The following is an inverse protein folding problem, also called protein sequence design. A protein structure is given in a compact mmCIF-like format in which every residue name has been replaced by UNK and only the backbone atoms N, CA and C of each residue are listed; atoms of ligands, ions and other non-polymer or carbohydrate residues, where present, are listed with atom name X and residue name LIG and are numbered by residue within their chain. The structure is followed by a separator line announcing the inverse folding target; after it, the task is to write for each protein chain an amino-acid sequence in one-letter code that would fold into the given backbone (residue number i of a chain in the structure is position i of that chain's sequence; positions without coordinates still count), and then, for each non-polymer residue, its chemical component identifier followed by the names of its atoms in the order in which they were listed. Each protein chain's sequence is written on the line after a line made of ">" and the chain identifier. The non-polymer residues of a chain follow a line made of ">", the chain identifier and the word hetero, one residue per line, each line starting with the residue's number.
data_IF_753882189922
#
_entry.id   IF_753882189922
#
_cell.length_a   1.000
_cell.length_b   1.000
_cell.length_c   1.000
_cell.angle_alpha   90.00
_cell.angle_beta   90.00
_cell.angle_gamma   90.00
#
_symmetry.space_group_name_H-M   'P 1'
#
loop_
_entity.id
_entity.type
_entity.pdbx_description
1 polymer ?
#
# COMPACT_ATOMS: atom_id res chain seq x y z
N UNK A 1 0.15 15.93 -32.42
CA UNK A 1 1.05 16.67 -31.24
C UNK A 1 2.24 15.46 -30.80
N UNK A 2 3.52 15.80 -30.74
CA UNK A 2 4.46 15.22 -30.05
C UNK A 2 4.39 14.48 -28.52
N UNK A 3 4.07 13.33 -28.18
CA UNK A 3 4.14 12.78 -26.59
C UNK A 3 4.89 12.59 -26.35
N UNK A 4 5.71 13.66 -24.93
CA UNK A 4 6.20 13.74 -24.07
C UNK A 4 5.60 13.67 -22.95
N UNK A 5 6.19 12.81 -22.09
CA UNK A 5 6.10 12.68 -20.52
C UNK A 5 6.43 12.64 -19.42
N UNK A 6 6.04 13.28 -18.24
CA UNK A 6 6.65 13.38 -17.24
C UNK A 6 6.17 13.01 -15.66
N UNK A 7 7.33 11.42 -15.56
CA UNK A 7 6.03 11.00 -14.36
C UNK A 7 6.90 11.51 -13.43
N UNK A 8 5.93 12.37 -11.86
CA UNK A 8 6.56 13.07 -10.55
C UNK A 8 5.94 11.68 -9.53
N UNK A 9 7.39 11.91 -9.44
CA UNK A 9 7.65 10.43 -7.76
C UNK A 9 7.95 9.29 -8.77
N UNK A 10 9.07 8.54 -8.59
CA UNK A 10 9.67 7.03 -8.81
C UNK A 10 10.01 5.96 -7.64
N UNK A 11 8.78 5.77 -7.08
CA UNK A 11 8.32 4.79 -5.91
C UNK A 11 7.72 3.82 -6.73
N UNK A 12 7.01 2.88 -5.93
CA UNK A 12 5.92 1.31 -6.14
C UNK A 12 5.36 1.74 -7.06
N UNK A 13 4.86 2.80 -7.37
CA UNK A 13 3.92 3.20 -8.29
C UNK A 13 4.05 4.03 -9.86
N UNK A 14 5.03 4.82 -9.86
CA UNK A 14 5.46 5.68 -10.68
C UNK A 14 6.50 4.62 -11.51
N UNK A 15 7.96 4.32 -11.08
CA UNK A 15 9.08 4.05 -11.62
C UNK A 15 7.98 2.48 -12.35
N UNK A 16 7.43 1.72 -12.07
CA UNK A 16 6.51 0.68 -13.13
C UNK A 16 5.53 1.48 -14.38
N UNK A 17 5.45 2.34 -14.01
CA UNK A 17 4.59 3.42 -14.93
C UNK A 17 5.29 4.36 -15.84
N UNK A 18 6.42 4.64 -15.55
CA UNK A 18 7.42 5.01 -16.61
C UNK A 18 8.15 4.50 -17.66
N UNK A 19 8.78 3.14 -16.70
CA UNK A 19 8.82 2.08 -17.13
C UNK A 19 8.79 1.69 -19.00
N UNK A 20 6.98 1.52 -18.39
CA UNK A 20 5.99 0.54 -19.28
C UNK A 20 5.69 2.25 -20.24
N UNK A 21 5.66 3.32 -20.56
CA UNK A 21 5.38 4.45 -21.02
C UNK A 21 6.61 4.56 -21.82
N UNK A 22 7.66 4.46 -21.20
CA UNK A 22 9.34 4.37 -21.88
C UNK A 22 9.42 3.52 -22.93
N UNK A 23 8.88 2.41 -23.22
CA UNK A 23 8.60 1.77 -24.28
C UNK A 23 8.10 1.99 -25.47
N UNK A 24 7.45 3.17 -25.57
CA UNK A 24 6.45 3.93 -26.30
C UNK A 24 7.12 5.35 -26.57
N UNK A 25 7.08 5.83 -25.54
CA UNK A 25 7.18 7.36 -25.45
C UNK A 25 8.68 7.91 -25.14
N UNK A 26 9.27 9.06 -25.39
CA UNK A 26 9.97 10.04 -24.72
C UNK A 26 9.43 10.18 -22.78
N UNK A 27 10.32 9.25 -22.08
CA UNK A 27 9.66 9.85 -20.36
C UNK A 27 10.67 10.33 -19.88
N UNK A 28 10.65 11.60 -18.56
CA UNK A 28 11.24 12.07 -18.15
C UNK A 28 10.71 11.42 -16.95
N UNK A 29 11.59 10.71 -15.45
CA UNK A 29 11.14 10.47 -14.61
C UNK A 29 11.38 11.16 -13.69
N UNK A 30 10.78 12.30 -12.57
CA UNK A 30 11.13 12.88 -11.89
C UNK A 30 11.34 12.61 -10.23
N UNK A 31 12.04 12.62 -9.12
CA UNK A 31 11.82 12.45 -8.27
C UNK A 31 12.73 13.48 -7.12
N UNK A 32 12.58 14.17 -6.45
CA UNK A 32 12.83 14.88 -5.66
C UNK A 32 14.05 14.28 -4.27
N UNK A 33 14.20 12.74 -4.65
CA UNK A 33 15.29 12.05 -3.51
C UNK A 33 16.13 11.83 -5.17
N UNK A 34 17.21 12.48 -4.53
CA UNK A 34 18.32 12.31 -5.56
C UNK A 34 19.47 11.00 -5.44
N UNK A 35 19.20 10.47 -4.13
CA UNK A 35 19.90 8.99 -3.71
C UNK A 35 18.98 8.00 -4.64
N UNK A 36 17.56 8.11 -4.41
CA UNK A 36 16.57 7.48 -5.94
C UNK A 36 17.51 7.78 -6.93
N UNK A 37 17.08 8.86 -7.59
CA UNK A 37 17.51 9.43 -9.05
C UNK A 37 19.12 8.63 -9.32
N UNK A 38 20.27 8.49 -8.65
CA UNK A 38 21.30 7.57 -8.65
C UNK A 38 21.02 6.43 -8.73
N UNK A 39 20.32 5.57 -7.93
CA UNK A 39 20.04 4.01 -8.11
C UNK A 39 19.24 3.65 -8.94
N UNK A 40 18.62 3.98 -9.62
CA UNK A 40 17.81 4.29 -10.89
C UNK A 40 18.75 4.29 -11.86
N UNK A 41 19.40 5.36 -12.35
CA UNK A 41 20.85 5.76 -13.62
C UNK A 41 21.43 4.58 -12.74
N UNK A 42 21.85 3.81 -12.21
CA UNK A 42 22.63 2.57 -12.05
C UNK A 42 21.63 1.62 -12.46
N UNK A 43 20.63 1.69 -13.09
CA UNK A 43 19.93 0.33 -13.46
C UNK A 43 19.41 -0.86 -11.94
N UNK A 44 19.42 0.07 -10.95
CA UNK A 44 18.88 -0.60 -9.87
C UNK A 44 17.87 0.23 -9.22
N UNK A 45 16.56 -1.03 -8.38
CA UNK A 45 15.07 -0.76 -7.96
C UNK A 45 15.33 -1.39 -6.56
N UNK A 46 15.79 -0.20 -5.75
CA UNK A 46 15.04 -0.89 -4.20
C UNK A 46 14.43 -0.89 -3.91
N UNK A 47 12.78 -0.62 -4.75
CA UNK A 47 11.23 -0.85 -4.55
C UNK A 47 11.29 -2.81 -4.75
N UNK A 48 12.05 -3.42 -5.68
CA UNK A 48 12.38 -4.85 -6.16
C UNK A 48 10.93 -4.99 -6.96
N UNK A 49 10.34 -3.63 -7.97
CA UNK A 49 9.39 -3.90 -8.30
C UNK A 49 9.64 -4.03 -10.25
N UNK A 50 10.84 -3.39 -10.74
CA UNK A 50 11.44 -3.69 -12.01
C UNK A 50 12.94 -4.01 -11.97
N UNK A 51 13.20 -5.58 -12.46
CA UNK A 51 14.43 -5.98 -12.72
C UNK A 51 15.18 -5.34 -13.44
N UNK A 52 16.33 -5.23 -12.62
CA UNK A 52 17.80 -4.75 -13.31
C UNK A 52 17.98 -4.42 -15.11
N UNK A 53 16.98 -5.87 -15.76
CA UNK A 53 17.55 -5.98 -16.94
C UNK A 53 16.13 -5.38 -17.86
N UNK A 54 15.41 -5.52 -17.12
CA UNK A 54 13.90 -4.44 -17.67
C UNK A 54 14.26 -3.14 -17.28
N UNK A 55 15.13 -2.78 -16.45
CA UNK A 55 14.55 -0.90 -16.03
C UNK A 55 15.94 -0.27 -17.12
N UNK A 56 17.11 -1.46 -17.56
CA UNK A 56 18.39 -0.77 -18.00
C UNK A 56 17.86 -1.18 -19.40
N UNK A 57 17.21 -1.88 -19.90
CA UNK A 57 16.32 -1.71 -21.45
C UNK A 57 15.70 -0.54 -21.66
N UNK A 58 15.60 0.06 -20.73
CA UNK A 58 14.80 1.35 -21.02
C UNK A 58 15.25 2.68 -20.93
N UNK A 59 16.66 2.58 -19.83
CA UNK A 59 17.43 4.24 -19.70
C UNK A 59 17.98 4.53 -21.00
N UNK A 60 18.03 6.02 -20.85
CA UNK A 60 18.52 6.59 -21.48
C UNK A 60 19.37 7.63 -20.87
N UNK A 61 20.62 8.49 -21.35
CA UNK A 61 21.37 9.21 -20.89
C UNK A 61 21.26 10.78 -20.97
N UNK A 62 19.96 11.21 -21.08
CA UNK A 62 19.36 12.65 -21.76
C UNK A 62 18.37 12.62 -22.21
N UNK A 63 17.17 13.56 -21.33
CA UNK A 63 16.01 13.74 -22.00
C UNK A 63 15.99 14.05 -23.76
N UNK A 64 15.74 13.04 -24.38
CA UNK A 64 15.71 13.26 -25.87
C UNK A 64 14.16 13.04 -26.69
N UNK A 65 13.82 13.27 -27.78
CA UNK A 65 12.74 13.26 -28.62
C UNK A 65 12.64 11.63 -28.58
N UNK A 66 13.31 10.83 -28.56
CA UNK A 66 13.73 9.24 -28.44
C UNK A 66 12.80 8.44 -27.18
N UNK A 67 12.75 7.42 -27.98
CA UNK A 67 11.79 6.92 -26.51
C UNK A 67 12.26 6.02 -25.73
N UNK A 68 12.28 5.77 -24.39
CA UNK A 68 13.37 6.07 -23.10
C UNK A 68 12.28 6.33 -21.81
N UNK A 69 13.50 6.34 -20.83
CA UNK A 69 13.43 6.92 -19.42
C UNK A 69 14.36 7.40 -18.88
N UNK A 70 14.77 8.75 -18.83
CA UNK A 70 15.47 9.40 -18.28
C UNK A 70 15.13 9.93 -16.88
N UNK A 71 15.96 9.45 -15.92
CA UNK A 71 15.60 9.74 -14.63
C UNK A 71 16.15 11.24 -13.70
N UNK A 72 15.49 11.86 -13.66
CA UNK A 72 16.05 13.38 -12.98
C UNK A 72 15.58 14.05 -11.54
N UNK A 73 16.24 14.21 -11.16
CA UNK A 73 16.22 15.61 -9.68
C UNK A 73 15.60 16.88 -10.41
N UNK A 74 16.06 17.31 -11.62
CA UNK A 74 16.14 19.00 -11.65
C UNK A 74 15.04 19.09 -12.65
N UNK A 75 13.63 20.41 -12.40
CA UNK A 75 12.90 20.71 -12.63
C UNK A 75 12.91 20.70 -14.36
N UNK A 76 14.16 21.71 -14.75
CA UNK A 76 14.07 22.07 -16.30
C UNK A 76 14.18 20.74 -16.93
N UNK A 77 14.58 19.40 -16.76
CA UNK A 77 14.01 18.31 -17.50
C UNK A 77 12.96 18.19 -17.99
N UNK A 78 11.73 18.28 -17.21
CA UNK A 78 10.44 18.37 -17.12
C UNK A 78 9.96 19.27 -18.05
N UNK A 79 10.68 20.40 -18.11
CA UNK A 79 9.68 22.00 -19.04
C UNK A 79 9.62 21.35 -20.11
N UNK A 80 9.82 20.54 -20.90
CA UNK A 80 9.46 20.26 -22.53
C UNK A 80 8.42 19.24 -22.49
N UNK A 81 8.07 18.67 -21.29
CA UNK A 81 7.00 17.86 -21.38
C UNK A 81 5.57 18.56 -21.87
N UNK A 82 4.28 17.48 -22.10
CA UNK A 82 2.94 17.98 -22.36
C UNK A 82 2.05 17.01 -21.42
N UNK A 83 2.40 15.61 -20.66
CA UNK A 83 1.92 15.22 -20.41
C UNK A 83 2.43 15.10 -19.07
N UNK A 84 1.85 15.12 -17.56
CA UNK A 84 2.60 14.92 -16.37
C UNK A 84 1.61 14.40 -15.64
N UNK A 85 2.04 13.36 -15.52
CA UNK A 85 1.06 11.85 -14.20
C UNK A 85 1.90 12.05 -12.83
N UNK A 86 1.21 12.30 -11.55
CA UNK A 86 1.36 12.73 -10.64
C UNK A 86 1.38 11.00 -9.90
N UNK A 87 2.25 10.35 -9.68
CA UNK A 87 2.21 9.43 -8.88
C UNK A 87 3.04 9.38 -7.63
N UNK A 88 2.37 10.34 -6.37
CA UNK A 88 3.15 11.18 -5.06
C UNK A 88 2.71 10.19 -4.09
N UNK A 89 3.20 10.09 -3.09
CA UNK A 89 2.35 9.15 -1.71
C UNK A 89 0.75 10.32 -1.25
N UNK A 90 0.33 9.12 -0.43
CA UNK A 90 -0.65 10.36 0.22
C UNK A 90 -0.95 9.43 1.59
N UNK A 91 -0.20 9.63 2.49
CA UNK A 91 -0.06 9.21 3.64
C UNK A 91 -1.41 9.46 4.56
N UNK A 92 -1.35 9.36 5.44
CA UNK A 92 -2.57 9.90 6.56
C UNK A 92 -1.48 10.35 7.99
N UNK A 93 -2.13 11.43 8.21
CA UNK A 93 -1.37 11.83 9.83
C UNK A 93 -1.56 11.03 10.94
N UNK A 94 -1.25 11.67 12.29
CA UNK A 94 -1.29 10.61 13.39
C UNK A 94 -2.24 10.65 14.22
N UNK A 95 -3.65 12.03 13.29
CA UNK A 95 -5.28 11.31 13.46
C UNK A 95 -6.29 10.50 12.43
N UNK A 96 -5.43 9.67 12.43
CA UNK A 96 -6.31 9.20 10.56
C UNK A 96 -6.64 10.59 9.46
N UNK A 97 -5.67 11.40 9.03
CA UNK A 97 -7.22 12.34 8.11
C UNK A 97 -5.88 12.29 7.11
N UNK A 98 -6.39 12.89 5.89
CA UNK A 98 -5.68 12.76 4.76
C UNK A 98 -4.07 13.73 4.47
N UNK A 99 -2.84 13.68 4.45
CA UNK A 99 -1.93 14.48 4.19
C UNK A 99 -1.84 14.62 3.01
N UNK A 100 -2.40 15.76 2.43
CA UNK A 100 -2.14 16.18 1.34
C UNK A 100 -0.95 16.88 0.70
N UNK A 101 0.31 16.99 1.46
CA UNK A 101 1.36 17.50 1.44
C UNK A 101 2.07 17.10 0.01
N UNK A 102 2.22 16.24 0.02
CA UNK A 102 2.96 15.72 -1.02
C UNK A 102 2.52 16.26 -2.83
N UNK A 103 1.11 15.79 -2.87
CA UNK A 103 0.27 16.68 -3.96
C UNK A 103 0.38 17.93 -3.90
N UNK A 104 0.21 18.66 -3.08
CA UNK A 104 0.58 20.17 -3.11
C UNK A 104 1.53 20.52 -3.98
N UNK A 105 2.94 19.69 -2.91
CA UNK A 105 4.03 19.92 -3.67
C UNK A 105 4.42 19.72 -5.45
N UNK A 106 3.78 18.46 -5.58
CA UNK A 106 4.15 17.68 -6.69
C UNK A 106 3.12 18.88 -7.72
N UNK A 107 2.17 19.49 -7.31
CA UNK A 107 1.20 20.38 -8.09
C UNK A 107 1.74 22.29 -8.08
N UNK A 108 2.82 22.50 -7.32
CA UNK A 108 3.60 23.07 -7.17
C UNK A 108 4.62 22.95 -8.01
N UNK A 109 5.27 22.11 -8.13
CA UNK A 109 6.66 21.82 -8.98
C UNK A 109 6.14 21.43 -10.63
N UNK A 110 5.00 21.02 -10.96
CA UNK A 110 3.87 20.92 -12.15
C UNK A 110 4.06 22.12 -12.51
N UNK A 111 3.21 22.89 -11.54
CA UNK A 111 2.81 24.31 -12.29
C UNK A 111 3.98 25.59 -12.72
N UNK A 112 4.71 25.41 -12.31
CA UNK A 112 6.15 26.08 -12.62
C UNK A 112 6.59 26.14 -14.35
N UNK A 113 6.56 24.55 -14.41
CA UNK A 113 6.66 24.30 -16.06
C UNK A 113 5.37 23.95 -16.95
N UNK A 114 4.40 23.99 -16.37
CA UNK A 114 3.11 23.71 -16.99
C UNK A 114 2.58 25.15 -18.50
N UNK A 115 2.43 24.73 -19.22
CA UNK A 115 2.18 25.07 -20.35
C UNK A 115 0.81 25.18 -21.39
N UNK A 116 0.34 26.00 -22.28
CA UNK A 116 -0.85 25.78 -22.65
C UNK A 116 -1.43 24.24 -23.75
N UNK A 117 -2.09 24.26 -23.29
CA UNK A 117 -2.34 23.02 -24.00
C UNK A 117 -1.72 21.21 -23.31
N UNK A 118 -1.39 21.19 -22.29
CA UNK A 118 -0.82 20.70 -21.19
C UNK A 118 -1.95 20.04 -20.59
N UNK A 119 -1.11 18.46 -20.06
CA UNK A 119 -2.74 17.81 -19.45
C UNK A 119 -1.68 17.33 -18.04
N UNK A 120 -2.03 17.14 -16.77
CA UNK A 120 -1.92 16.99 -15.42
C UNK A 120 -2.65 15.92 -15.26
N UNK A 121 -2.18 14.49 -15.19
CA UNK A 121 -2.97 13.35 -14.69
C UNK A 121 -2.35 12.75 -13.53
N UNK A 122 -3.68 12.89 -12.47
CA UNK A 122 -3.43 12.17 -11.26
C UNK A 122 -3.56 11.03 -10.74
N UNK A 123 -2.42 10.09 -10.43
CA UNK A 123 -3.15 8.69 -10.14
C UNK A 123 -2.69 8.17 -8.35
N UNK A 124 -2.25 8.95 -7.77
CA UNK A 124 -1.87 9.24 -5.93
C UNK A 124 -3.60 8.99 -5.61
N UNK A 125 -3.65 8.01 -5.38
CA UNK A 125 -4.84 7.62 -4.05
C UNK A 125 -6.46 9.05 -2.98
N UNK A 126 -7.12 9.46 -3.57
CA UNK A 126 -6.97 10.01 -2.64
C UNK A 126 -9.12 10.26 -2.83
N UNK A 127 -9.70 10.98 -1.90
CA UNK A 127 -11.34 11.26 -1.81
C UNK A 127 -11.94 11.87 -3.22
N UNK A 128 -12.77 11.72 -3.34
CA UNK A 128 -14.00 12.59 -4.53
C UNK A 128 -13.19 13.82 -4.60
N UNK A 129 -13.05 14.32 -5.58
CA UNK A 129 -12.85 16.01 -5.46
C UNK A 129 -11.66 16.53 -5.35
N UNK A 130 -10.80 15.34 -4.89
CA UNK A 130 -9.21 16.38 -4.62
C UNK A 130 -8.21 16.93 -5.59
N UNK A 131 -8.50 15.99 -6.92
CA UNK A 131 -7.92 16.46 -7.91
C UNK A 131 -8.49 18.01 -8.29
N UNK A 132 -9.50 18.09 -8.51
CA UNK A 132 -10.46 19.54 -8.90
C UNK A 132 -10.28 20.62 -7.96
N UNK A 133 -10.86 20.02 -6.48
CA UNK A 133 -11.15 20.76 -5.63
C UNK A 133 -9.62 21.88 -4.66
N UNK A 134 -8.25 20.37 -4.75
CA UNK A 134 -7.29 21.02 -3.99
C UNK A 134 -5.92 20.83 -4.73
N UNK A 135 -5.92 20.06 -5.72
CA UNK A 135 -4.66 20.21 -6.93
C UNK A 135 -4.94 21.59 -7.86
N UNK A 136 -6.09 21.28 -8.48
CA UNK A 136 -6.24 22.31 -9.27
C UNK A 136 -5.79 23.94 -9.56
N UNK A 137 -6.53 24.07 -7.72
CA UNK A 137 -6.08 25.44 -7.58
C UNK A 137 -4.67 26.40 -7.24
N UNK A 138 -3.50 24.73 -6.88
CA UNK A 138 -2.49 24.74 -7.15
C UNK A 138 -1.47 25.45 -8.18
N UNK A 139 -2.09 24.23 -9.08
CA UNK A 139 -1.67 24.66 -10.70
C UNK A 139 -1.91 25.80 -10.46
N UNK A 140 -2.89 26.45 -11.28
CA UNK A 140 -3.65 27.68 -11.75
C UNK A 140 -3.00 28.73 -10.64
N UNK A 141 -2.49 28.69 -9.57
CA UNK A 141 -1.85 29.99 -8.48
C UNK A 141 -0.43 30.01 -9.55
N UNK A 142 0.14 28.64 -9.21
CA UNK A 142 1.76 28.79 -10.07
C UNK A 142 1.72 29.17 -11.47
N UNK A 143 0.97 28.38 -11.97
CA UNK A 143 0.80 28.85 -13.69
C UNK A 143 1.03 29.65 -13.88
N UNK A 144 -0.18 30.31 -13.26
CA UNK A 144 -1.45 32.09 -13.75
C UNK A 144 -1.94 31.23 -14.90
N UNK A 145 -2.01 30.05 -15.17
CA UNK A 145 -3.12 29.22 -16.59
C UNK A 145 -4.30 29.01 -15.51
N UNK A 146 -5.52 29.11 -16.97
CA UNK A 146 -7.02 28.49 -16.22
C UNK A 146 -6.69 27.09 -16.62
N UNK A 147 -7.48 26.87 -15.73
CA UNK A 147 -7.65 25.26 -16.10
C UNK A 147 -9.12 25.57 -17.28
N UNK A 148 -8.97 24.05 -17.72
CA UNK A 148 -10.25 23.58 -18.85
C UNK A 148 -10.58 24.95 -19.94
N UNK A 149 -9.11 25.87 -19.67
CA UNK A 149 -9.45 26.75 -20.73
C UNK A 149 -7.41 27.01 -21.49
N UNK A 150 -6.69 26.78 -20.57
CA UNK A 150 -5.04 26.72 -20.78
C UNK A 150 -4.37 25.28 -20.80
N UNK A 151 -4.83 25.12 -19.77
CA UNK A 151 -4.62 23.58 -19.36
C UNK A 151 -5.65 22.73 -18.92
N UNK A 152 -5.32 20.92 -18.89
CA UNK A 152 -6.26 20.17 -18.67
C UNK A 152 -5.88 19.26 -17.54
N UNK A 153 -6.66 18.32 -16.85
CA UNK A 153 -6.68 17.40 -15.77
C UNK A 153 -7.30 15.89 -16.75
N UNK A 154 -6.68 14.79 -15.73
CA UNK A 154 -6.89 13.47 -15.55
C UNK A 154 -6.91 12.80 -14.28
N UNK A 155 -7.40 11.83 -14.16
CA UNK A 155 -7.42 11.06 -13.27
C UNK A 155 -7.24 9.50 -13.82
N UNK A 156 -6.22 9.09 -12.99
CA UNK A 156 -6.13 7.01 -13.51
C UNK A 156 -5.52 6.50 -12.15
N UNK A 157 -6.45 5.87 -11.51
CA UNK A 157 -5.98 5.36 -10.29
C UNK A 157 -4.89 4.07 -10.53
N UNK A 158 -3.97 4.06 -9.59
CA UNK A 158 -3.19 2.57 -9.95
C UNK A 158 -4.02 1.50 -8.52
N UNK A 159 -3.71 0.55 -9.49
CA UNK A 159 -4.65 -0.73 -8.72
C UNK A 159 -3.63 -2.03 -8.94
N UNK A 160 -2.10 -2.05 -8.61
CA UNK A 160 -1.29 -3.00 -8.32
C UNK A 160 -0.95 -2.88 -7.18
N UNK A 161 -0.73 -4.34 -6.77
CA UNK A 161 -0.47 -4.70 -5.95
C UNK A 161 1.52 -4.81 -4.81
N UNK A 162 1.70 -4.30 -4.54
CA UNK A 162 3.33 -4.07 -4.61
C UNK A 162 3.73 -5.65 -4.16
N UNK A 163 4.48 -5.97 -4.97
CA UNK A 163 5.24 -7.33 -4.73
C UNK A 163 4.49 -8.69 -5.77
N UNK A 164 3.14 -8.06 -6.35
CA UNK A 164 2.48 -8.72 -6.98
C UNK A 164 3.21 -9.30 -8.65
N UNK A 165 3.64 -10.15 -8.69
CA UNK A 165 4.39 -10.34 -10.54
C UNK A 165 3.46 -10.79 -11.28
N UNK A 166 2.47 -11.09 -11.14
CA UNK A 166 1.61 -11.86 -12.43
C UNK A 166 0.39 -10.75 -12.27
N UNK A 167 -0.09 -9.87 -11.49
CA UNK A 167 -0.60 -8.59 -12.10
C UNK A 167 -0.02 -7.03 -11.59
N UNK A 168 0.69 -6.99 -13.37
CA UNK A 168 1.98 -6.11 -13.18
C UNK A 168 0.91 -4.82 -13.76
N UNK A 169 1.48 -3.55 -14.00
CA UNK A 169 0.25 -2.61 -14.30
C UNK A 169 -0.11 -2.41 -15.56
N UNK A 170 0.85 -3.19 -16.47
CA UNK A 170 -0.22 -3.50 -18.11
C UNK A 170 -1.26 -4.79 -17.78
N UNK A 171 -1.69 -5.52 -16.98
CA UNK A 171 -2.48 -6.78 -17.08
C UNK A 171 -3.37 -6.20 -16.24
N UNK A 172 -3.41 -5.23 -15.59
CA UNK A 172 -4.37 -4.90 -14.86
C UNK A 172 -5.62 -3.71 -15.85
N UNK A 173 -6.46 -4.15 -16.24
CA UNK A 173 -7.67 -2.86 -16.85
C UNK A 173 -7.50 -1.78 -15.75
N UNK A 174 -7.41 -0.46 -16.45
CA UNK A 174 -6.69 0.68 -15.89
C UNK A 174 -7.78 1.74 -16.12
N UNK A 175 -8.85 2.23 -15.05
CA UNK A 175 -9.56 3.17 -14.88
C UNK A 175 -9.18 4.68 -15.38
N UNK A 176 -9.46 5.00 -16.45
CA UNK A 176 -9.17 6.50 -16.86
C UNK A 176 -10.11 7.93 -17.27
N UNK A 177 -9.70 8.64 -16.93
CA UNK A 177 -11.23 10.22 -16.58
C UNK A 177 -10.52 11.37 -17.23
N UNK A 178 -11.18 11.76 -17.68
CA UNK A 178 -10.70 13.77 -18.21
C UNK A 178 -11.16 14.32 -17.06
N UNK A 179 -10.99 16.06 -17.46
CA UNK A 179 -11.38 17.04 -17.53
C UNK A 179 -12.90 17.74 -18.19
N UNK A 180 -12.61 17.27 -19.29
CA UNK A 180 -13.67 17.26 -20.31
C UNK A 180 -14.16 15.80 -21.04
N UNK A 181 -14.91 15.46 -21.31
CA UNK A 181 -14.91 14.56 -22.33
C UNK A 181 -13.55 14.41 -23.71
N UNK A 182 -13.50 15.16 -24.08
CA UNK A 182 -12.01 15.04 -25.02
C UNK A 182 -11.14 14.72 -24.28
N UNK A 183 -10.43 15.60 -23.17
CA UNK A 183 -9.28 15.14 -22.42
C UNK A 183 -9.31 14.08 -21.78
N UNK A 184 -10.74 13.15 -21.83
CA UNK A 184 -11.27 11.83 -21.00
C UNK A 184 -10.66 10.95 -22.21
N UNK A 185 -11.05 10.95 -23.21
CA UNK A 185 -10.60 10.12 -24.14
C UNK A 185 -8.75 10.61 -24.65
N UNK A 186 -8.44 11.59 -24.96
CA UNK A 186 -6.65 11.88 -24.87
C UNK A 186 -6.11 10.81 -23.76
N UNK A 187 -6.68 11.33 -22.80
CA UNK A 187 -6.28 10.20 -21.02
C UNK A 187 -6.06 8.95 -21.56
N UNK A 188 -7.59 8.48 -21.51
CA UNK A 188 -8.00 6.94 -21.93
C UNK A 188 -7.14 6.36 -23.26
N UNK A 189 -6.85 7.07 -24.19
CA UNK A 189 -5.66 6.42 -25.72
C UNK A 189 -4.61 6.37 -25.39
N UNK A 190 -3.49 7.54 -24.42
CA UNK A 190 -2.44 7.41 -23.95
C UNK A 190 -2.67 6.28 -23.16
N UNK A 191 -3.45 6.01 -21.93
CA UNK A 191 -3.02 4.46 -21.15
C UNK A 191 -3.53 3.11 -22.23
N UNK A 192 -4.39 3.45 -22.76
CA UNK A 192 -4.75 2.44 -23.81
C UNK A 192 -3.15 1.79 -24.78
N UNK A 193 -2.37 2.34 -25.07
CA UNK A 193 -1.65 2.58 -25.74
C UNK A 193 -0.60 1.59 -25.03
N UNK A 194 -0.87 1.61 -24.01
CA UNK A 194 0.81 0.62 -23.26
C UNK A 194 -0.03 -1.08 -21.94
N UNK A 195 -1.72 -0.36 -21.77
CA UNK A 195 -2.50 -1.22 -20.98
C UNK A 195 -2.85 -2.52 -21.80
N UNK A 196 -2.34 -3.43 -21.44
CA UNK A 196 -2.72 -4.50 -22.56
C UNK A 196 -3.83 -5.14 -21.89
N UNK A 197 -4.01 -4.74 -20.83
CA UNK A 197 -5.54 -5.46 -20.62
C UNK A 197 -6.94 -4.53 -20.19
N UNK A 198 -6.70 -3.39 -21.45
CA UNK A 198 -7.42 -2.55 -21.71
C UNK A 198 -8.20 -1.28 -20.64
N UNK A 199 -8.70 -0.25 -21.13
CA UNK A 199 -8.90 0.47 -20.31
C UNK A 199 -10.65 1.00 -20.20
N UNK A 200 -11.14 1.27 -19.00
CA UNK A 200 -12.56 1.84 -18.36
C UNK A 200 -12.11 3.29 -18.85
N UNK A 201 -13.29 4.00 -19.50
CA UNK A 201 -12.96 5.45 -19.07
C UNK A 201 -13.98 5.58 -18.44
N UNK A 202 -14.14 6.47 -17.10
CA UNK A 202 -14.72 7.05 -16.28
C UNK A 202 -15.54 8.07 -16.69
N UNK A 203 -16.85 8.63 -16.57
CA UNK A 203 -17.41 9.74 -16.69
C UNK A 203 -16.94 11.13 -16.22
N UNK A 204 -16.13 10.74 -15.36
CA UNK A 204 -15.21 11.82 -14.63
C UNK A 204 -14.25 11.55 -13.35
N UNK A 205 -13.57 12.72 -13.19
CA UNK A 205 -12.18 12.50 -12.65
C UNK A 205 -13.24 12.51 -11.17
N UNK A 206 -13.74 12.82 -10.43
CA UNK A 206 -14.94 12.41 -9.09
C UNK A 206 -15.37 10.64 -9.58
N UNK A 207 -15.87 10.37 -10.06
CA UNK A 207 -15.87 8.92 -10.62
C UNK A 207 -14.90 8.23 -10.33
N UNK A 208 -13.79 8.06 -11.06
CA UNK A 208 -12.50 7.57 -11.04
C UNK A 208 -11.78 7.30 -9.93
N UNK A 209 -11.82 8.85 -8.89
CA UNK A 209 -11.48 8.67 -7.40
C UNK A 209 -12.53 7.80 -6.68
N UNK A 210 -13.36 8.20 -7.03
CA UNK A 210 -14.42 7.58 -5.81
C UNK A 210 -14.20 5.91 -6.07
N UNK A 211 -14.31 5.33 -7.48
CA UNK A 211 -14.18 3.80 -7.37
C UNK A 211 -13.08 3.40 -7.02
N UNK A 212 -11.74 4.03 -7.06
CA UNK A 212 -10.39 3.22 -6.38
C UNK A 212 -10.57 3.14 -5.12
N UNK A 213 -11.02 4.43 -4.35
CA UNK A 213 -11.26 4.48 -2.56
C UNK A 213 -12.27 3.35 -2.67
N UNK A 214 -13.52 3.14 -2.49
CA UNK A 214 -14.05 2.14 -2.51
C UNK A 214 -13.62 0.98 -2.54
N UNK A 215 -12.65 0.45 -3.71
CA UNK A 215 -12.24 -0.99 -3.47
C UNK A 215 -11.26 -1.44 -2.77
N UNK A 216 -11.11 -0.53 -1.75
CA UNK A 216 -10.04 -0.80 -0.54
C UNK A 216 -11.04 -0.65 0.68
N UNK A 217 -11.93 0.20 0.57
CA UNK A 217 -12.91 0.45 1.32
C UNK A 217 -13.93 -1.07 2.14
N UNK A 218 -14.50 -1.66 0.90
CA UNK A 218 -14.85 -2.52 0.54
C UNK A 218 -14.13 -3.68 1.17
N UNK A 219 -12.66 -4.16 0.72
CA UNK A 219 -12.25 -4.91 0.98
C UNK A 219 -12.01 -4.96 3.01
N UNK A 220 -11.66 -3.56 3.16
CA UNK A 220 -11.65 -3.53 4.77
C UNK A 220 -12.53 -3.98 5.52
N UNK A 221 -14.17 -3.21 5.12
CA UNK A 221 -15.18 -3.90 5.46
C UNK A 221 -15.50 -5.63 5.26
N UNK A 222 -15.05 -6.07 4.58
CA UNK A 222 -15.19 -7.41 4.73
C UNK A 222 -14.13 -7.90 5.40
N UNK A 223 -13.04 -7.27 5.73
CA UNK A 223 -11.80 -8.51 6.70
C UNK A 223 -12.43 -8.13 8.10
N UNK A 224 -12.73 -6.67 8.45
CA UNK A 224 -13.56 -6.42 9.40
C UNK A 224 -14.47 -7.39 9.94
N UNK A 225 -15.56 -7.96 8.96
CA UNK A 225 -16.81 -8.90 8.97
C UNK A 225 -16.19 -9.93 9.68
N UNK A 226 -15.19 -10.36 8.67
CA UNK A 226 -14.60 -11.89 9.22
C UNK A 226 -13.72 -12.01 10.59
N UNK A 227 -13.13 -10.38 10.91
CA UNK A 227 -12.41 -10.29 11.87
C UNK A 227 -13.70 -10.34 13.10
N UNK A 228 -14.63 -9.82 12.77
CA UNK A 228 -15.56 -9.98 13.79
C UNK A 228 -16.50 -11.32 14.05
N UNK A 229 -16.59 -12.40 12.95
CA UNK A 229 -16.94 -13.58 13.32
C UNK A 229 -15.73 -14.83 13.64
N UNK A 230 -14.19 -14.08 13.70
CA UNK A 230 -13.28 -14.53 14.41
C UNK A 230 -13.75 -14.23 15.68
N UNK A 231 -13.68 -13.44 16.46
CA UNK A 231 -13.81 -13.11 17.68
C UNK A 231 -15.32 -13.64 18.34
N UNK A 232 -16.48 -13.69 17.55
CA UNK A 232 -17.44 -14.46 18.00
C UNK A 232 -17.47 -16.22 17.76
N UNK A 233 -16.59 -16.59 17.42
CA UNK A 233 -16.49 -17.95 17.03
C UNK A 233 -15.61 -18.63 18.44
N UNK A 234 -14.49 -17.63 18.68
CA UNK A 234 -13.61 -17.70 19.66
C UNK A 234 -14.16 -18.45 21.00
N UNK A 235 -15.23 -16.95 21.40
CA UNK A 235 -16.46 -17.10 22.19
C UNK A 235 -17.13 -18.25 22.23
N UNK A 236 -17.76 -18.75 21.56
CA UNK A 236 -18.47 -19.94 20.68
C UNK A 236 -17.46 -21.39 20.80
N UNK A 237 -16.20 -21.15 21.17
CA UNK A 237 -15.53 -22.37 21.03
C UNK A 237 -15.40 -23.17 19.37
N UNK A 238 -15.67 -22.57 18.48
CA UNK A 238 -15.99 -23.15 17.14
C UNK A 238 -14.82 -22.59 16.15
N UNK A 239 -14.01 -23.19 15.65
CA UNK A 239 -13.06 -22.83 14.95
C UNK A 239 -13.44 -21.85 13.39
N UNK A 240 -13.00 -20.81 13.50
CA UNK A 240 -13.45 -20.01 12.23
C UNK A 240 -13.31 -20.20 11.16
N UNK A 241 -11.75 -21.07 10.62
CA UNK A 241 -11.43 -21.78 9.63
C UNK A 241 -12.55 -22.73 8.68
N UNK A 242 -12.44 -23.17 9.85
CA UNK A 242 -13.59 -24.39 9.53
C UNK A 242 -14.86 -24.55 8.80
N UNK A 243 -15.69 -23.10 10.05
CA UNK A 243 -17.04 -22.62 9.17
C UNK A 243 -16.49 -21.51 8.26
N UNK A 244 -15.59 -20.59 7.21
CA UNK A 244 -15.06 -20.02 6.56
C UNK A 244 -14.92 -21.14 5.17
N UNK A 245 -14.45 -21.93 5.58
CA UNK A 245 -14.13 -23.42 4.87
C UNK A 245 -15.76 -23.81 4.34
N UNK A 246 -16.42 -24.43 5.33
CA UNK A 246 -17.75 -24.94 4.74
C UNK A 246 -18.97 -23.93 4.48
N UNK A 247 -18.99 -22.48 4.91
CA UNK A 247 -19.43 -21.32 3.91
C UNK A 247 -18.95 -20.75 2.51
N UNK A 248 -17.66 -21.39 2.06
CA UNK A 248 -16.91 -21.12 1.11
C UNK A 248 -17.57 -21.98 0.25
N UNK A 249 -18.06 -22.83 0.40
CA UNK A 249 -18.59 -23.97 -0.49
C UNK A 249 -19.61 -23.84 -0.78
N UNK A 250 -20.42 -22.37 -0.79
CA UNK A 250 -21.48 -21.89 -1.12
C UNK A 250 -20.93 -20.65 -2.58
N UNK A 251 -21.16 -20.75 -3.88
CA UNK A 251 -20.38 -20.35 -5.24
C UNK A 251 -20.34 -18.68 -5.18
N UNK A 252 -21.39 -17.69 -4.06
CA UNK A 252 -21.23 -16.33 -4.19
C UNK A 252 -20.92 -16.25 -2.67
N UNK A 253 -20.22 -16.81 -1.84
CA UNK A 253 -19.55 -16.49 -0.76
C UNK A 253 -18.00 -15.99 -0.59
N UNK A 254 -17.66 -14.79 -0.48
CA UNK A 254 -16.30 -13.91 -0.74
C UNK A 254 -15.45 -14.64 0.07
N UNK A 255 -13.93 -15.09 -0.18
CA UNK A 255 -13.56 -15.82 0.50
C UNK A 255 -12.37 -14.91 1.21
N UNK A 256 -12.72 -14.46 1.80
CA UNK A 256 -12.20 -13.22 3.04
C UNK A 256 -11.68 -14.22 4.16
N UNK A 257 -10.52 -14.16 4.85
CA UNK A 257 -10.13 -14.25 6.01
C UNK A 257 -9.79 -13.45 6.87
N UNK A 258 -9.69 -13.43 8.51
CA UNK A 258 -9.07 -12.82 9.21
C UNK A 258 -7.82 -12.76 9.16
N UNK A 259 -7.65 -11.25 10.02
CA UNK A 259 -6.37 -11.03 9.65
C UNK A 259 -6.00 -9.65 10.37
N UNK A 260 -4.96 -9.57 10.19
CA UNK A 260 -4.21 -7.48 10.72
C UNK A 260 -4.32 -6.96 9.20
N UNK A 261 -5.04 -5.74 9.40
CA UNK A 261 -5.27 -4.73 8.06
C UNK A 261 -4.20 -3.63 8.39
N UNK A 262 -2.55 -3.50 7.72
CA UNK A 262 -1.70 -2.74 7.50
C UNK A 262 -1.92 -2.09 6.09
N UNK A 263 -0.13 -2.10 6.10
CA UNK A 263 -0.57 -0.98 4.95
C UNK A 263 -0.53 0.11 4.30
N UNK A 264 -0.46 0.81 3.30
CA UNK A 264 -0.41 2.22 2.79
C UNK A 264 -2.14 2.38 2.37
N UNK A 265 -3.01 1.34 1.90
CA UNK A 265 -4.10 1.10 0.86
C UNK A 265 -5.08 0.79 1.80
N UNK A 266 -5.82 -0.43 2.12
CA UNK A 266 -6.68 -1.05 2.94
C UNK A 266 -6.58 -0.10 4.02
N UNK A 267 -5.86 -0.14 5.06
CA UNK A 267 -5.88 0.31 6.41
C UNK A 267 -5.85 2.03 6.05
N UNK A 268 -6.13 2.55 5.36
CA UNK A 268 -5.86 4.05 5.20
C UNK A 268 -6.82 4.86 3.76
N UNK A 269 -7.40 3.79 3.15
CA UNK A 269 -8.32 4.77 2.02
C UNK A 269 -9.44 5.20 2.35
N UNK A 270 -10.14 4.05 3.68
CA UNK A 270 -11.21 4.24 4.33
C UNK A 270 -11.63 5.65 5.09
N UNK A 271 -10.22 5.88 5.58
CA UNK A 271 -10.29 7.07 6.59
C UNK A 271 -10.62 8.73 5.36
N UNK A 272 -10.15 8.34 4.32
CA UNK A 272 -10.27 9.65 2.96
C UNK A 272 -11.45 10.04 2.99
N UNK A 273 -12.41 8.20 2.91
CA UNK A 273 -13.22 8.58 2.44
C UNK A 273 -14.46 9.21 3.21
N UNK A 274 -14.60 8.51 4.83
CA UNK A 274 -15.03 8.73 5.64
C UNK A 274 -15.00 10.60 5.98
N UNK A 275 -13.89 11.22 5.96
CA UNK A 275 -13.59 12.26 6.46
C UNK A 275 -14.44 13.35 5.49
N UNK A 276 -14.21 13.10 4.08
CA UNK A 276 -14.93 13.64 3.04
C UNK A 276 -16.64 13.48 3.16
N UNK A 277 -16.98 12.29 3.58
CA UNK A 277 -18.41 12.33 3.62
C UNK A 277 -18.85 12.92 4.94
N UNK A 278 -17.65 13.27 6.36
CA UNK A 278 -18.23 14.03 7.49
C UNK A 278 -18.37 15.63 7.12
N UNK A 279 -16.84 15.94 6.05
CA UNK A 279 -17.07 17.44 5.65
C UNK A 279 -18.44 17.81 4.88
N UNK A 280 -19.24 16.64 4.80
CA UNK A 280 -20.47 17.16 3.95
C UNK A 280 -21.64 16.70 4.62
N UNK A 281 -21.24 16.27 6.16
CA UNK A 281 -22.56 16.09 7.48
C UNK A 281 -22.98 14.51 7.09
N UNK A 282 -22.43 13.74 6.63
CA UNK A 282 -22.98 12.53 6.88
C UNK A 282 -21.52 11.95 7.53
N UNK A 283 -22.08 11.04 8.69
CA UNK A 283 -21.24 10.34 9.45
C UNK A 283 -21.26 8.40 8.75
N UNK A 284 -20.40 8.53 8.39
CA UNK A 284 -20.19 6.97 7.63
C UNK A 284 -20.13 5.52 8.36
N UNK A 285 -21.20 5.22 9.10
CA UNK A 285 -21.64 4.31 10.65
C UNK A 285 -20.38 3.03 10.02
N UNK A 286 -21.03 2.46 8.56
CA UNK A 286 -20.13 1.10 8.50
C UNK A 286 -18.72 0.98 8.10
N UNK A 287 -18.29 1.86 7.44
CA UNK A 287 -16.78 2.37 7.29
C UNK A 287 -16.01 2.39 8.49
N UNK A 288 -16.46 3.88 9.57
CA UNK A 288 -16.04 3.88 11.01
C UNK A 288 -16.23 2.57 11.71
N UNK A 289 -17.18 1.54 11.29
CA UNK A 289 -17.44 0.77 12.73
C UNK A 289 -16.31 -0.46 12.08
N UNK A 290 -15.85 -0.99 10.72
CA UNK A 290 -15.04 -1.66 10.62
C UNK A 290 -13.20 -1.16 10.54
N UNK A 291 -13.10 -0.34 10.44
CA UNK A 291 -11.84 0.56 10.69
C UNK A 291 -11.57 0.39 12.68
N UNK A 292 -12.69 0.62 13.38
CA UNK A 292 -12.40 0.60 14.69
C UNK A 292 -12.08 -0.77 15.18
N UNK A 293 -12.91 -2.02 14.64
CA UNK A 293 -12.68 -3.19 14.72
C UNK A 293 -11.27 -3.44 14.09
N UNK A 294 -10.85 -3.47 12.93
CA UNK A 294 -9.80 -3.78 12.53
C UNK A 294 -8.54 -3.37 12.97
N UNK A 295 -8.73 -1.89 13.59
CA UNK A 295 -7.80 -1.27 14.42
C UNK A 295 -7.48 -1.88 15.97
N UNK A 296 -8.61 -2.42 16.45
CA UNK A 296 -8.58 -2.94 17.79
C UNK A 296 -8.14 -4.47 17.61
N UNK A 297 -7.80 -5.37 16.24
CA UNK A 297 -7.04 -6.76 16.25
C UNK A 297 -5.74 -6.75 16.59
N UNK A 298 -5.30 -5.71 16.81
CA UNK A 298 -3.58 -6.08 17.12
C UNK A 298 -3.79 -6.33 19.02
N UNK A 299 -4.64 -5.81 19.47
CA UNK A 299 -4.78 -5.50 20.98
C UNK A 299 -5.32 -6.83 21.41
N UNK A 300 -6.46 -6.98 20.52
CA UNK A 300 -7.28 -8.50 20.51
C UNK A 300 -6.73 -10.07 20.40
N UNK A 301 -5.17 -9.99 19.29
CA UNK A 301 -4.31 -10.89 19.54
C UNK A 301 -3.61 -11.10 20.75
N UNK A 302 -3.07 -10.11 21.03
CA UNK A 302 -2.40 -10.17 22.25
C UNK A 302 -3.11 -10.40 23.34
N UNK A 303 -4.28 -10.42 23.38
CA UNK A 303 -5.29 -10.64 24.69
C UNK A 303 -5.22 -12.20 24.39
N UNK A 304 -5.19 -12.90 23.17
CA UNK A 304 -5.71 -14.47 23.08
C UNK A 304 -4.76 -15.09 23.71
N UNK A 305 -3.35 -14.44 23.15
CA UNK A 305 -1.48 -15.59 23.55
C UNK A 305 -1.85 -15.05 25.00
N UNK A 306 -1.94 -14.06 25.83
CA UNK A 306 -1.86 -13.85 26.95
C UNK A 306 -2.56 -15.10 27.86
N UNK A 307 -4.33 -14.97 27.32
CA UNK A 307 -4.91 -15.94 27.70
C UNK A 307 -4.67 -17.28 27.99
N UNK A 308 -3.59 -17.68 26.83
CA UNK A 308 -3.54 -19.34 26.62
C UNK A 308 -2.21 -19.34 27.45
N UNK A 309 -1.02 -18.46 27.29
CA UNK A 309 -0.15 -18.02 28.32
C UNK A 309 -0.84 -18.70 29.87
N UNK A 310 -1.34 -17.88 30.24
CA UNK A 310 -2.28 -17.94 31.62
C UNK A 310 -2.71 -19.30 31.62
N UNK A 311 -3.30 -19.80 30.81
CA UNK A 311 -4.24 -21.25 30.87
C UNK A 311 -2.70 -22.47 30.83
N UNK A 312 -1.57 -22.11 30.47
CA UNK A 312 -0.42 -23.12 30.16
C UNK A 312 0.20 -22.91 31.43
N UNK A 313 -0.14 -22.22 32.20
CA UNK A 313 0.43 -21.89 34.20
C UNK A 313 2.11 -20.75 33.42
N UNK A 314 1.88 -20.08 33.06
CA UNK A 314 3.06 -19.42 32.42
C UNK A 314 3.24 -17.87 33.18
N UNK A 315 3.75 -17.46 33.59
CA UNK A 315 3.97 -16.22 34.06
C UNK A 315 4.32 -15.41 33.59
N UNK A 316 3.56 -13.75 32.90
CA UNK A 316 3.03 -13.14 32.15
C UNK A 316 4.68 -12.36 31.81
N UNK A 317 4.74 -11.13 33.27
CA UNK A 317 5.64 -10.65 33.12
C UNK A 317 6.76 -10.94 33.12
N UNK A 318 7.73 -10.86 32.42
CA UNK A 318 8.92 -11.11 32.29
C UNK A 318 8.97 -12.25 31.07
N UNK A 319 7.69 -13.13 30.24
CA UNK A 319 7.88 -14.04 29.51
C UNK A 319 8.64 -13.09 28.39
N UNK A 320 8.98 -14.68 28.08
CA UNK A 320 10.16 -14.10 26.50
C UNK A 320 8.94 -14.75 25.60
N UNK A 321 8.76 -14.10 24.40
CA UNK A 321 7.72 -13.80 23.35
C UNK A 321 8.52 -13.83 21.72
N UNK A 322 8.73 -14.87 21.18
CA UNK A 322 9.27 -14.96 19.84
C UNK A 322 7.96 -14.55 19.05
N UNK A 323 8.15 -13.23 17.80
CA UNK A 323 7.12 -12.51 17.22
C UNK A 323 7.97 -12.93 15.47
N UNK A 324 7.04 -13.85 14.94
CA UNK A 324 7.62 -14.24 13.53
C UNK A 324 7.31 -13.11 12.75
N UNK A 325 7.96 -12.39 11.71
CA UNK A 325 7.64 -11.10 11.21
C UNK A 325 6.87 -10.09 11.62
N UNK A 326 7.41 -8.83 11.00
CA UNK A 326 6.91 -7.48 11.05
C UNK A 326 6.86 -6.44 10.02
N UNK A 327 6.89 -6.99 8.61
CA UNK A 327 6.54 -6.41 7.67
C UNK A 327 4.97 -6.52 7.58
N UNK A 328 4.68 -5.54 6.77
CA UNK A 328 2.82 -5.47 6.84
C UNK A 328 2.49 -6.95 5.92
N UNK A 329 3.22 -7.09 4.95
CA UNK A 329 2.63 -8.75 3.72
C UNK A 329 4.04 -9.27 3.96
N UNK A 330 3.40 -10.60 3.64
CA UNK A 330 4.32 -12.12 3.28
C UNK A 330 5.05 -11.55 2.04
N UNK A 331 6.53 -12.27 2.04
CA UNK A 331 7.67 -11.94 1.37
C UNK A 331 7.78 -10.82 0.79
N UNK A 332 7.62 -9.39 1.43
CA UNK A 332 7.88 -7.98 0.85
C UNK A 332 9.01 -7.27 2.00
N UNK A 333 9.51 -6.67 1.77
CA UNK A 333 10.80 -5.94 2.45
C UNK A 333 9.72 -4.37 3.51
N UNK A 334 8.57 -4.07 2.97
CA UNK A 334 8.28 -3.19 3.60
C UNK A 334 7.55 -2.72 4.75
N UNK A 335 7.71 -1.97 5.67
CA UNK A 335 7.73 -2.32 6.87
C UNK A 335 6.75 -1.43 7.57
N UNK A 336 6.37 -0.66 6.56
CA UNK A 336 5.52 1.02 6.74
C UNK A 336 3.75 0.49 6.85
N UNK A 337 3.20 0.98 8.01
CA UNK A 337 1.74 0.65 8.65
C UNK A 337 1.66 -0.83 9.31
N UNK A 338 2.71 -1.31 9.52
CA UNK A 338 2.58 -2.47 9.95
C UNK A 338 1.59 -2.38 11.09
N UNK A 339 0.61 -4.12 10.95
CA UNK A 339 -0.41 -3.77 12.53
C UNK A 339 0.70 -5.10 13.61
N UNK A 340 1.09 -5.54 13.65
CA UNK A 340 1.98 -5.92 13.85
C UNK A 340 2.72 -5.49 15.32
N UNK A 341 3.00 -4.21 15.09
CA UNK A 341 3.63 -3.25 15.83
C UNK A 341 2.57 -3.11 16.66
N UNK A 342 1.30 -2.97 16.38
CA UNK A 342 -0.04 -2.88 17.56
C UNK A 342 0.29 -4.58 18.41
N UNK A 343 0.43 -5.61 18.12
CA UNK A 343 0.31 -6.48 18.81
C UNK A 343 1.37 -7.01 19.69
N UNK A 344 2.50 -6.29 19.19
CA UNK A 344 4.20 -5.81 19.98
C UNK A 344 3.99 -5.34 21.05
N UNK A 345 3.21 -4.13 21.09
CA UNK A 345 3.12 -2.66 22.13
C UNK A 345 2.30 -3.29 23.08
N UNK A 346 1.65 -4.15 22.78
CA UNK A 346 0.11 -4.62 23.39
C UNK A 346 1.23 -5.94 24.40
N UNK A 347 1.33 -6.60 23.64
CA UNK A 347 2.21 -7.24 24.51
C UNK A 347 3.19 -6.95 25.24
N UNK A 348 3.83 -6.13 25.00
CA UNK A 348 5.06 -5.67 26.09
C UNK A 348 4.52 -4.67 27.13
N UNK A 349 3.08 -4.31 27.11
CA UNK A 349 2.51 -3.26 27.96
C UNK A 349 1.62 -4.92 29.54
N UNK A 350 1.76 -6.26 28.95
CA UNK A 350 1.56 -7.13 29.76
C UNK A 350 3.23 -7.56 30.11
N UNK A 351 4.13 -6.87 30.00
CA UNK A 351 5.58 -7.19 30.86
C UNK A 351 6.11 -8.38 30.04
N UNK A 352 5.68 -8.77 28.56
CA UNK A 352 6.48 -9.90 28.15
C UNK A 352 7.49 -9.08 27.00
N UNK A 353 8.53 -9.67 26.82
CA UNK A 353 9.75 -9.61 25.80
C UNK A 353 9.51 -9.94 25.18
N UNK A 354 9.69 -8.98 24.21
CA UNK A 354 9.36 -9.48 22.27
C UNK A 354 10.50 -9.93 21.58
N UNK A 355 11.23 -10.90 21.21
CA UNK A 355 12.11 -10.91 20.29
C UNK A 355 11.58 -10.85 18.90
N UNK A 356 11.75 -9.93 17.69
CA UNK A 356 11.10 -9.91 16.59
C UNK A 356 11.95 -11.03 15.41
N UNK A 357 11.85 -11.83 14.56
CA UNK A 357 12.40 -12.17 13.70
C UNK A 357 11.32 -12.02 12.52
N UNK A 358 12.65 -11.61 11.52
CA UNK A 358 11.95 -11.17 9.97
C UNK A 358 13.04 -11.30 9.22
N UNK A 359 12.84 -12.48 8.05
CA UNK A 359 14.11 -12.16 7.15
C UNK A 359 14.20 -11.19 6.36
N UNK A 360 12.92 -10.81 6.07
CA UNK A 360 12.55 -9.47 4.82
C UNK A 360 12.77 -7.98 5.24
N UNK A 361 12.59 -7.63 6.99
CA UNK A 361 12.40 -6.31 7.19
C UNK A 361 13.77 -6.03 7.68
N UNK A 362 14.20 -4.42 6.95
CA UNK A 362 15.57 -4.00 7.03
C UNK A 362 15.31 -3.29 8.82
N UNK A 363 16.65 -3.68 9.42
CA UNK A 363 16.40 -3.71 11.25
C UNK A 363 16.54 -1.72 10.93
N UNK A 364 17.22 -1.51 10.24
CA UNK A 364 17.56 0.03 10.23
C UNK A 364 16.05 0.59 10.03
N UNK A 365 15.27 0.17 9.29
CA UNK A 365 13.97 0.92 9.23
C UNK A 365 12.68 0.99 9.78
N UNK A 366 12.94 -0.59 10.50
CA UNK A 366 11.98 -0.62 11.35
C UNK A 366 12.09 0.05 13.21
N UNK A 367 13.61 0.58 13.30
CA UNK A 367 14.08 1.54 14.03
C UNK A 367 13.89 2.74 14.09
N UNK A 368 14.09 3.09 12.81
CA UNK A 368 13.54 4.62 12.17
C UNK A 368 12.06 4.98 12.64
N UNK A 369 11.20 3.81 11.92
CA UNK A 369 9.93 4.12 11.74
C UNK A 369 9.21 3.83 13.61
N UNK A 370 9.66 2.50 14.20
CA UNK A 370 8.89 1.97 15.18
C UNK A 370 9.65 2.33 16.80
N UNK A 371 11.06 2.59 16.24
CA UNK A 371 11.47 2.68 17.97
C UNK A 371 11.83 0.72 18.26
N UNK A 372 11.65 0.15 17.69
CA UNK A 372 11.83 -1.55 17.86
C UNK A 372 12.94 -2.18 17.28
N UNK A 373 13.34 -3.44 18.21
CA UNK A 373 14.52 -3.70 17.64
C UNK A 373 14.73 -5.26 16.68
N UNK A 374 14.78 -5.61 15.56
CA UNK A 374 14.63 -6.83 15.02
C UNK A 374 15.63 -7.43 14.40
N UNK A 375 15.61 -8.62 13.80
CA UNK A 375 16.85 -9.83 13.76
C UNK A 375 16.51 -10.11 11.98
N UNK A 376 17.09 -10.49 11.67
CA UNK A 376 17.15 -11.25 10.30
C UNK A 376 18.23 -13.04 10.23
N UNK A 377 18.52 -13.05 11.73
CA UNK A 377 18.85 -14.30 11.50
C UNK A 377 17.99 -14.87 12.98
N UNK A 378 17.83 -16.16 12.40
CA UNK A 378 16.57 -17.04 13.59
C UNK A 378 17.06 -17.21 15.25
N UNK A 379 16.58 -16.76 15.88
CA UNK A 379 17.12 -17.28 17.42
C UNK A 379 17.15 -18.46 17.94
N UNK A 380 18.72 -18.72 18.43
CA UNK A 380 18.79 -20.39 18.85
C UNK A 380 18.02 -20.29 20.79
N UNK A 381 17.74 -18.98 20.91
CA UNK A 381 16.65 -19.59 22.16
C UNK A 381 15.68 -19.84 22.13
N UNK A 382 14.93 -20.18 23.32
CA UNK A 382 13.75 -21.32 23.28
C UNK A 382 12.94 -19.65 24.06
N UNK A 383 11.54 -20.00 23.77
CA UNK A 383 10.32 -19.29 24.06
C UNK A 383 9.26 -19.90 24.99
N UNK A 384 8.33 -18.69 25.50
CA UNK A 384 7.56 -18.96 26.52
C UNK A 384 6.42 -18.54 25.37
N UNK A 385 6.61 -18.18 24.63
CA UNK A 385 5.38 -17.88 23.11
C UNK A 385 5.94 -17.56 21.91
N UNK A 386 5.41 -18.50 21.18
CA UNK A 386 5.82 -17.89 19.57
C UNK A 386 4.37 -17.48 18.85
N UNK A 387 4.38 -16.11 17.84
CA UNK A 387 3.58 -15.49 17.28
C UNK A 387 3.87 -15.38 16.05
N UNK A 388 3.08 -16.42 15.10
CA UNK A 388 3.45 -16.42 13.51
C UNK A 388 2.63 -14.87 13.16
N UNK A 389 2.90 -13.99 12.87
CA UNK A 389 2.66 -12.74 12.56
C UNK A 389 2.49 -11.94 10.99
N UNK A 390 3.40 -12.61 10.21
CA UNK A 390 3.45 -12.69 8.64
C UNK A 390 3.81 -13.73 8.29
N UNK A 391 3.16 -14.30 7.65
CA UNK A 391 3.34 -15.48 6.38
C UNK A 391 4.74 -15.57 5.74
N UNK A 392 5.77 -15.30 6.13
CA UNK A 392 6.53 -15.55 4.81
C UNK A 392 6.77 -17.03 4.76
N UNK A 393 7.85 -17.36 2.97
CA UNK A 393 7.81 -18.82 3.06
C UNK A 393 8.53 -19.38 3.79
N UNK A 394 9.37 -18.47 4.29
CA UNK A 394 10.95 -19.02 5.25
C UNK A 394 10.01 -19.70 6.73
N UNK A 395 9.08 -19.66 6.97
CA UNK A 395 8.56 -19.76 8.43
C UNK A 395 7.95 -20.85 8.71
N UNK A 396 7.14 -21.34 7.03
CA UNK A 396 6.69 -22.60 6.71
C UNK A 396 7.88 -23.71 6.65
N UNK A 397 8.94 -23.96 6.97
CA UNK A 397 9.82 -24.77 7.10
C UNK A 397 10.67 -24.87 8.27
N UNK A 398 10.51 -23.27 9.19
CA UNK A 398 11.59 -23.76 10.30
C UNK A 398 10.69 -24.54 11.39
N UNK A 399 11.52 -25.56 12.16
CA UNK A 399 10.85 -26.71 13.07
C UNK A 399 10.96 -25.44 13.94
N UNK A 400 9.75 -25.10 14.51
CA UNK A 400 9.07 -24.35 15.90
C UNK A 400 9.33 -25.13 17.37
N UNK A 401 8.99 -26.38 17.43
CA UNK A 401 9.10 -27.08 17.89
C UNK A 401 10.63 -26.69 19.02
N UNK A 402 11.71 -26.81 18.55
CA UNK A 402 12.91 -26.17 18.76
C UNK A 402 13.02 -25.03 19.55
N UNK A 403 12.82 -23.92 19.13
CA UNK A 403 12.32 -22.78 19.48
C UNK A 403 11.00 -22.20 21.18
N UNK A 404 10.27 -23.48 20.99
CA UNK A 404 8.96 -23.26 21.99
C UNK A 404 9.45 -24.07 23.20
N UNK A 405 9.09 -23.11 24.35
CA UNK A 405 9.27 -24.39 25.66
C UNK A 405 8.35 -25.40 25.70
N UNK A 406 8.20 -26.35 26.23
CA UNK A 406 7.72 -28.04 26.45
C UNK A 406 6.07 -27.13 26.69
N UNK A 407 5.94 -26.22 27.66
CA UNK A 407 4.97 -25.68 28.05
C UNK A 407 4.32 -24.43 27.04
N UNK A 408 4.91 -23.83 25.88
CA UNK A 408 5.05 -23.26 25.47
C UNK A 408 3.72 -22.83 24.68
N UNK A 409 3.28 -21.52 24.23
CA UNK A 409 2.42 -20.71 23.63
C UNK A 409 2.48 -21.20 22.18
N UNK A 410 1.94 -21.89 20.97
CA UNK A 410 2.19 -21.18 19.76
C UNK A 410 0.56 -20.74 19.31
N UNK A 411 0.92 -19.50 18.54
CA UNK A 411 -0.11 -18.32 18.10
C UNK A 411 -0.25 -18.33 16.55
N UNK A 412 -0.77 -18.46 15.45
CA UNK A 412 -0.54 -18.69 14.52
C UNK A 412 -2.22 -17.13 13.92
N UNK A 413 -1.66 -15.99 13.45
CA UNK A 413 -2.65 -14.96 13.82
C UNK A 413 -2.71 -14.89 11.72
N UNK A 414 -2.31 -15.90 11.25
CA UNK A 414 -2.16 -16.32 9.61
C UNK A 414 -3.46 -17.61 9.28
N UNK A 415 -3.03 -18.07 10.14
CA UNK A 415 -3.74 -19.46 9.65
C UNK A 415 -2.88 -20.36 8.80
N UNK A 416 -1.87 -20.56 8.53
CA UNK A 416 -0.89 -20.82 7.69
C UNK A 416 0.02 -22.12 8.58
N UNK A 417 0.12 -22.48 9.61
CA UNK A 417 1.06 -23.16 9.70
C UNK A 417 0.30 -24.91 9.82
N UNK A 418 1.10 -25.82 9.63
CA UNK A 418 1.48 -27.31 9.47
C UNK A 418 1.14 -27.34 10.52
N UNK A 419 1.60 -27.35 11.68
CA UNK A 419 1.65 -27.54 13.45
C UNK A 419 0.68 -27.02 13.99
N UNK A 420 0.19 -27.62 15.00
CA UNK A 420 -1.32 -27.61 15.41
C UNK A 420 -0.77 -26.11 16.65
N UNK A 421 -1.70 -25.16 15.99
CA UNK A 421 -1.69 -24.24 16.99
C UNK A 421 -2.66 -24.09 18.35
N UNK A 422 -1.76 -23.32 19.50
CA UNK A 422 -2.99 -23.86 20.66
C UNK A 422 -3.91 -22.36 20.32
N UNK A 423 -3.96 -21.38 19.14
CA UNK A 423 -4.72 -21.10 18.77
C UNK A 423 -4.21 -20.31 17.69
N UNK A 424 -5.40 -19.51 16.97
CA UNK A 424 -5.44 -18.96 15.34
C UNK A 424 -6.50 -17.81 15.14
N UNK A 425 -6.89 -16.72 14.22
CA UNK A 425 -7.90 -15.93 14.53
C UNK A 425 -9.14 -16.32 13.21
#
# INVERSE_FOLDING_TARGET
>A
MNIKIAVIGLGYVGLPLARLFATKYPVVGFDINQNRIQELNAGNDATLEIDESTLKGVLVSSSSNANGLYCSSTIEDIQNCNYYIVTVPTPVDKNNRPDLTPLYKSSETVGKVLKKGDIVIYESTVYPGVTEEECIPVLERVSGLKFNVDFFAGYSPERINPGDKEHTVEKILKVTSGSTPEIGQRVNELYKSVITAGTHLAPSIKVAEAAKVIENSQRDINIAFVNELAKIFNLLEIDTHAVLEAAGTKWNFLPFKPGLVGGHCIGVDPYYLAQKAQEKGYHPEIILAGRRLNDSMGEYVASQVVKLMIKKGITINGAQLLMLGITFKENCPDVRNTKIVDVVHALADYGIQVTIFDPWAKPSEVAHEYKLTTTNELPSATFDAIVLGVAHKEFTTIDLSKLKKSNGVLFDVKGVLNEKADGRL
#
